data_IF_893726253934
#
_entry.id   IF_893726253934
#
_cell.length_a   1.000
_cell.length_b   1.000
_cell.length_c   1.000
_cell.angle_alpha   90.00
_cell.angle_beta   90.00
_cell.angle_gamma   90.00
#
_symmetry.space_group_name_H-M   'P 1'
#
loop_
_entity.id
_entity.type
_entity.pdbx_description
1 polymer ?
#
# COMPACT_ATOMS: atom_id res chain seq x y z
N UNK A 1 -24.75 3.11 -8.58
CA UNK A 1 -24.16 3.39 -10.18
C UNK A 1 -23.53 4.37 -9.70
N UNK A 2 -22.44 4.08 -11.00
CA UNK A 2 -20.70 4.56 -10.90
C UNK A 2 -21.31 5.89 -11.61
N UNK A 3 -21.17 7.48 -10.88
CA UNK A 3 -21.03 8.44 -11.35
C UNK A 3 -20.41 8.30 -13.11
N UNK A 4 -20.19 9.59 -13.78
CA UNK A 4 -19.41 9.63 -14.79
C UNK A 4 -19.83 11.15 -14.89
N UNK A 5 -18.46 12.03 -15.35
CA UNK A 5 -18.32 13.05 -15.61
C UNK A 5 -17.50 12.93 -17.27
N UNK A 6 -17.72 14.05 -17.84
CA UNK A 6 -17.65 14.29 -19.49
C UNK A 6 -16.55 15.06 -19.79
N UNK A 7 -15.66 15.68 -18.80
CA UNK A 7 -14.63 16.19 -19.00
C UNK A 7 -13.91 16.41 -17.54
N UNK A 8 -12.37 16.78 -17.24
CA UNK A 8 -12.20 16.56 -16.09
C UNK A 8 -12.59 18.35 -15.35
N UNK A 9 -12.76 17.72 -13.69
CA UNK A 9 -13.23 19.22 -13.09
C UNK A 9 -11.81 18.83 -12.10
N UNK A 10 -12.15 20.21 -11.49
CA UNK A 10 -10.91 20.59 -10.44
C UNK A 10 -9.44 21.93 -11.37
N UNK A 11 -8.68 21.93 -10.87
CA UNK A 11 -7.71 22.62 -10.96
C UNK A 11 -6.96 22.45 -12.67
N UNK A 12 -7.25 23.64 -13.57
CA UNK A 12 -6.99 23.04 -14.59
C UNK A 12 -7.77 22.47 -15.39
N UNK A 13 -9.03 22.00 -15.03
CA UNK A 13 -9.92 21.10 -15.79
C UNK A 13 -10.88 22.00 -16.50
N UNK A 14 -11.85 21.44 -17.28
CA UNK A 14 -13.06 21.98 -17.82
C UNK A 14 -14.23 22.41 -17.28
N UNK A 15 -14.02 21.92 -16.07
CA UNK A 15 -14.94 22.62 -15.13
C UNK A 15 -16.52 23.02 -15.58
N UNK A 16 -16.62 21.93 -16.63
CA UNK A 16 -18.26 22.01 -17.09
C UNK A 16 -19.46 21.89 -15.67
N UNK A 17 -20.40 22.75 -15.51
CA UNK A 17 -21.21 22.59 -14.58
C UNK A 17 -21.97 21.84 -14.30
N UNK A 18 -22.59 20.72 -15.01
CA UNK A 18 -22.62 19.11 -14.67
C UNK A 18 -21.73 18.59 -14.24
N UNK A 19 -20.76 18.30 -14.54
CA UNK A 19 -19.47 17.73 -13.89
C UNK A 19 -19.04 18.01 -12.38
N UNK A 20 -18.79 19.20 -12.64
CA UNK A 20 -18.79 19.90 -11.03
C UNK A 20 -19.70 19.97 -10.06
N UNK A 21 -20.77 19.58 -10.29
CA UNK A 21 -21.97 19.14 -9.65
C UNK A 21 -22.05 17.82 -9.44
N UNK A 22 -21.44 16.84 -10.09
CA UNK A 22 -20.83 15.65 -9.71
C UNK A 22 -20.49 15.48 -9.29
N UNK A 23 -18.87 15.60 -9.70
CA UNK A 23 -17.47 15.68 -8.10
C UNK A 23 -18.12 16.61 -7.18
N UNK A 24 -18.64 17.86 -6.35
CA UNK A 24 -19.17 18.20 -5.50
C UNK A 24 -20.01 16.94 -4.67
N UNK A 25 -21.38 16.46 -5.43
CA UNK A 25 -21.91 15.67 -4.37
C UNK A 25 -21.20 14.14 -4.47
N UNK A 26 -20.26 13.69 -5.22
CA UNK A 26 -19.44 12.68 -4.71
C UNK A 26 -18.66 13.41 -3.13
N UNK A 27 -17.50 14.35 -3.72
CA UNK A 27 -17.08 14.68 -2.26
C UNK A 27 -17.99 14.95 -1.12
N UNK A 28 -19.35 15.27 -1.08
CA UNK A 28 -19.71 15.48 -0.18
C UNK A 28 -19.94 14.26 0.61
N UNK A 29 -20.19 13.05 -0.38
CA UNK A 29 -20.66 11.57 0.42
C UNK A 29 -19.15 10.94 1.16
N UNK A 30 -18.41 12.18 1.19
CA UNK A 30 -16.76 10.67 1.38
C UNK A 30 -16.75 11.44 2.77
N UNK A 31 -16.78 10.64 3.51
CA UNK A 31 -16.26 10.85 5.28
C UNK A 31 -15.06 11.90 5.49
N UNK A 32 -15.36 13.04 6.37
CA UNK A 32 -14.09 13.29 6.79
C UNK A 32 -12.98 12.48 7.29
N UNK A 33 -13.18 11.43 7.97
CA UNK A 33 -12.15 10.46 8.11
C UNK A 33 -11.24 9.72 7.06
N UNK A 34 -11.69 9.75 5.75
CA UNK A 34 -11.45 9.25 4.45
C UNK A 34 -11.05 10.27 4.16
N UNK A 35 -11.00 11.40 4.17
CA UNK A 35 -10.10 13.00 3.52
C UNK A 35 -11.43 13.30 2.74
N UNK A 36 -12.22 13.61 3.05
CA UNK A 36 -13.87 14.12 2.51
C UNK A 36 -13.98 15.62 3.32
N UNK A 37 -14.37 16.63 2.85
CA UNK A 37 -14.83 18.06 3.70
C UNK A 37 -15.72 17.74 4.68
N UNK A 38 -14.68 18.71 5.60
CA UNK A 38 -15.07 18.76 7.05
C UNK A 38 -16.87 19.75 7.18
N UNK A 39 -17.07 20.41 6.26
CA UNK A 39 -18.33 21.51 5.38
C UNK A 39 -18.78 21.24 4.35
N UNK A 40 -20.06 20.68 4.26
CA UNK A 40 -20.29 20.22 2.73
C UNK A 40 -19.92 21.00 1.88
N UNK A 41 -19.50 20.67 0.55
CA UNK A 41 -19.58 21.74 -0.46
C UNK A 41 -21.48 21.73 -1.07
N UNK A 42 -21.67 23.34 -1.80
CA UNK A 42 -22.60 23.62 -2.38
C UNK A 42 -22.38 22.62 -3.98
N UNK A 43 -23.16 22.14 -3.90
CA UNK A 43 -23.78 21.35 -5.57
C UNK A 43 -24.03 22.59 -6.41
N UNK A 44 -23.45 23.19 -6.62
CA UNK A 44 -23.48 24.65 -7.31
C UNK A 44 -22.99 24.69 -8.98
N UNK A 45 -22.03 23.93 -9.20
CA UNK A 45 -21.18 23.51 -10.50
C UNK A 45 -20.40 24.71 -10.50
N UNK A 46 -19.96 25.23 -9.58
CA UNK A 46 -18.95 25.99 -9.34
C UNK A 46 -17.43 25.67 -8.98
N UNK A 47 -16.15 25.38 -9.62
CA UNK A 47 -15.19 24.73 -9.49
C UNK A 47 -14.38 26.04 -8.97
N UNK A 48 -14.81 26.26 -7.71
CA UNK A 48 -13.95 27.27 -6.56
C UNK A 48 -13.14 26.59 -5.84
N UNK A 49 -12.32 27.64 -5.31
CA UNK A 49 -11.41 27.08 -4.33
C UNK A 49 -11.54 26.23 -3.34
N UNK A 50 -12.51 25.40 -2.40
CA UNK A 50 -13.27 25.43 -1.86
C UNK A 50 -13.29 23.26 -2.86
N UNK A 51 -14.19 23.81 -3.88
CA UNK A 51 -14.01 22.02 -4.18
C UNK A 51 -12.55 21.63 -5.20
N UNK A 52 -11.75 23.05 -5.37
CA UNK A 52 -10.29 22.15 -5.45
C UNK A 52 -9.86 21.69 -4.71
N UNK A 53 -9.66 22.50 -3.41
CA UNK A 53 -9.05 21.71 -2.04
C UNK A 53 -10.06 20.53 -1.88
N UNK A 54 -10.99 20.50 -1.63
CA UNK A 54 -11.52 19.24 -1.07
C UNK A 54 -10.92 17.89 -2.30
N UNK A 55 -11.26 18.18 -3.52
CA UNK A 55 -10.17 17.29 -4.54
C UNK A 55 -9.04 16.86 -3.62
N UNK A 56 -8.01 17.72 -3.38
CA UNK A 56 -6.77 17.42 -3.20
C UNK A 56 -6.94 17.08 -1.63
N UNK A 57 -7.74 17.45 -1.17
CA UNK A 57 -7.15 16.99 0.33
C UNK A 57 -8.00 14.87 0.34
N UNK A 58 -9.12 14.97 -0.38
CA UNK A 58 -9.02 13.17 -0.48
C UNK A 58 -7.88 12.44 -1.42
N UNK A 59 -7.13 13.21 -2.60
CA UNK A 59 -5.99 12.86 -2.73
C UNK A 59 -5.23 12.74 -2.10
N UNK A 60 -4.64 13.69 -1.49
CA UNK A 60 -3.54 13.30 -0.26
C UNK A 60 -4.21 12.46 0.76
N UNK A 61 -5.22 12.56 1.23
CA UNK A 61 -5.55 11.03 2.18
C UNK A 61 -4.84 10.11 1.57
N UNK A 62 -6.00 9.93 0.03
CA UNK A 62 -5.71 8.34 -0.29
C UNK A 62 -4.88 8.47 -1.23
N UNK A 63 -4.05 8.65 -1.70
CA UNK A 63 -3.02 8.70 -2.98
C UNK A 63 -1.97 9.36 -2.77
N UNK A 64 -1.21 10.14 -1.76
CA UNK A 64 -0.11 10.48 -1.47
C UNK A 64 1.00 9.55 -1.55
N UNK A 65 1.24 8.30 -1.89
CA UNK A 65 1.86 7.43 -2.07
C UNK A 65 1.75 7.08 -3.41
N UNK A 66 1.51 7.52 -4.27
CA UNK A 66 0.79 7.17 -6.11
C UNK A 66 0.98 8.32 -6.89
N UNK A 67 0.78 9.42 -6.53
CA UNK A 67 1.00 10.69 -7.25
C UNK A 67 0.83 11.94 -6.21
N UNK A 68 1.77 13.07 -6.74
CA UNK A 68 1.51 14.49 -6.40
C UNK A 68 -0.41 14.54 -6.00
N UNK A 69 -1.03 15.35 -5.00
CA UNK A 69 -2.32 15.78 -5.38
C UNK A 69 -2.79 17.22 -5.68
N UNK A 70 -2.95 17.16 -7.12
CA UNK A 70 -2.88 18.36 -7.89
C UNK A 70 -4.34 18.97 -7.94
N UNK A 71 -5.27 18.13 -7.43
CA UNK A 71 -6.77 19.01 -6.58
C UNK A 71 -7.61 18.31 -8.47
N UNK A 72 -7.36 17.87 -9.18
CA UNK A 72 -7.85 17.15 -9.92
C UNK A 72 -8.53 16.12 -10.64
N UNK A 73 -10.14 15.69 -11.30
CA UNK A 73 -10.52 14.60 -11.00
C UNK A 73 -10.92 14.55 -12.71
N UNK A 74 -10.01 13.41 -13.02
CA UNK A 74 -9.98 12.90 -14.77
C UNK A 74 -10.79 12.02 -15.07
N UNK A 75 -11.75 12.13 -16.41
CA UNK A 75 -12.84 11.18 -16.56
C UNK A 75 -11.81 9.63 -16.39
N UNK A 76 -12.90 8.63 -15.86
CA UNK A 76 -12.52 7.48 -15.32
C UNK A 76 -10.92 7.48 -15.08
N UNK A 77 -10.59 8.19 -14.73
CA UNK A 77 -9.21 7.93 -13.95
C UNK A 77 -9.50 7.88 -12.43
N UNK A 78 -8.52 6.93 -11.59
CA UNK A 78 -8.04 7.07 -10.14
C UNK A 78 -9.11 7.50 -9.02
N UNK A 79 -8.99 9.29 -9.38
CA UNK A 79 -10.09 9.93 -8.27
C UNK A 79 -11.05 9.49 -8.25
N UNK A 80 -12.01 10.10 -10.10
CA UNK A 80 -13.33 9.63 -9.77
C UNK A 80 -13.48 8.27 -9.57
N UNK A 81 -12.87 7.08 -9.72
CA UNK A 81 -13.51 5.99 -9.47
C UNK A 81 -13.40 5.32 -7.92
N UNK A 82 -12.43 6.60 -7.25
CA UNK A 82 -12.06 6.30 -5.97
C UNK A 82 -13.22 7.23 -5.16
N UNK A 83 -14.08 8.02 -5.36
CA UNK A 83 -15.22 8.82 -5.26
C UNK A 83 -16.21 8.29 -5.49
N UNK A 84 -16.41 7.54 -6.52
CA UNK A 84 -17.78 6.37 -6.89
C UNK A 84 -17.41 5.09 -6.18
N UNK A 85 -16.02 4.75 -5.69
CA UNK A 85 -16.31 3.85 -4.69
C UNK A 85 -16.54 3.88 -2.53
N UNK A 86 -16.40 5.01 -2.40
CA UNK A 86 -16.52 5.49 -1.15
C UNK A 86 -18.23 5.98 -1.35
N UNK A 87 -18.24 6.73 -2.47
CA UNK A 87 -20.07 7.36 -2.37
C UNK A 87 -20.79 5.65 -2.35
N UNK A 88 -20.64 4.79 -2.93
CA UNK A 88 -21.50 3.55 -2.92
C UNK A 88 -20.91 2.57 -2.29
N UNK A 89 -20.08 2.83 -1.21
CA UNK A 89 -19.31 2.06 0.36
C UNK A 89 -20.79 2.07 1.50
N UNK A 90 -20.98 0.71 2.02
CA UNK A 90 -21.46 1.34 3.55
C UNK A 90 -21.09 0.85 4.59
N UNK A 91 -19.74 1.10 4.25
CA UNK A 91 -18.79 1.19 5.48
C UNK A 91 -18.45 2.06 6.47
N UNK A 92 -18.75 2.08 7.78
CA UNK A 92 -18.84 2.84 8.64
C UNK A 92 -17.37 2.71 9.87
N UNK A 93 -17.26 3.88 9.52
CA UNK A 93 -16.05 3.64 10.48
C UNK A 93 -16.08 3.53 12.13
N UNK A 94 -15.64 2.59 12.82
CA UNK A 94 -15.73 2.07 13.43
C UNK A 94 -14.59 1.99 14.43
N UNK A 95 -13.97 0.58 15.69
CA UNK A 95 -12.70 0.68 16.11
C UNK A 95 -11.39 0.25 14.93
N UNK A 96 -10.48 0.82 15.48
CA UNK A 96 -8.97 1.03 15.09
C UNK A 96 -8.98 -0.60 14.72
N UNK A 97 -7.97 -1.16 13.82
CA UNK A 97 -7.18 -2.16 14.13
C UNK A 97 -6.61 -2.10 14.98
N UNK A 98 -6.13 -1.17 15.27
CA UNK A 98 -4.86 -0.94 16.69
C UNK A 98 -4.32 -2.38 16.67
N UNK A 99 -3.12 -2.66 15.39
CA UNK A 99 -1.78 -3.32 15.56
C UNK A 99 -0.77 -2.55 15.54
N UNK A 100 0.07 -2.70 16.26
CA UNK A 100 1.41 -2.19 16.23
C UNK A 100 2.86 -3.09 16.82
N UNK A 101 3.77 -3.56 15.79
CA UNK A 101 4.50 -5.04 16.27
C UNK A 101 5.41 -4.78 16.52
N UNK A 102 5.37 -2.99 16.98
CA UNK A 102 7.32 -2.83 17.90
C UNK A 102 7.88 -2.22 16.51
N UNK A 103 8.95 -2.06 17.17
CA UNK A 103 9.88 -1.07 16.11
C UNK A 103 10.86 -2.39 15.57
N UNK A 104 10.63 -2.21 14.21
CA UNK A 104 11.66 -2.67 12.87
C UNK A 104 12.26 -1.49 12.14
N UNK A 105 14.07 -1.63 12.39
CA UNK A 105 14.81 -0.30 11.35
C UNK A 105 14.37 -1.04 9.84
N UNK A 106 13.72 0.08 9.48
CA UNK A 106 13.69 0.16 8.16
C UNK A 106 15.53 -0.18 7.74
N UNK A 107 14.91 -0.94 6.13
CA UNK A 107 16.39 -1.09 5.94
C UNK A 107 16.14 -0.03 3.95
N UNK A 108 17.03 0.93 3.24
CA UNK A 108 17.17 0.88 2.10
C UNK A 108 17.83 -0.17 1.42
N UNK A 109 17.10 -0.29 0.05
CA UNK A 109 17.76 -1.17 -0.47
C UNK A 109 19.04 -0.60 -1.40
N UNK A 110 20.17 -1.49 -1.48
CA UNK A 110 21.65 -0.60 -2.56
C UNK A 110 21.49 -0.61 -3.68
N UNK A 111 20.55 -1.64 -4.37
CA UNK A 111 20.24 -1.30 -5.93
C UNK A 111 18.94 -1.92 -6.35
N UNK A 112 18.26 -1.84 -7.48
CA UNK A 112 17.05 -1.92 -7.81
C UNK A 112 16.35 -3.57 -7.61
N UNK A 113 17.08 -4.30 -7.92
CA UNK A 113 16.56 -5.65 -8.02
C UNK A 113 16.79 -6.43 -6.22
N UNK A 114 16.95 -5.92 -5.37
CA UNK A 114 17.39 -6.91 -4.02
C UNK A 114 16.16 -6.11 -2.81
N UNK A 115 15.27 -5.81 -3.49
CA UNK A 115 14.05 -5.92 -2.56
C UNK A 115 14.18 -6.96 -1.71
N UNK A 116 13.97 -8.14 -2.05
CA UNK A 116 13.74 -9.46 -1.61
C UNK A 116 14.71 -9.32 -0.62
N UNK A 117 16.05 -9.46 -1.09
CA UNK A 117 17.26 -9.27 0.63
C UNK A 117 16.50 -8.30 1.62
N UNK A 118 16.39 -7.16 1.06
CA UNK A 118 15.92 -5.87 2.05
C UNK A 118 14.83 -6.24 2.64
N UNK A 119 13.86 -6.67 2.22
CA UNK A 119 12.69 -7.16 3.43
C UNK A 119 12.89 -8.46 3.99
N UNK A 120 13.31 -9.69 3.45
CA UNK A 120 13.86 -10.45 4.19
C UNK A 120 14.45 -10.23 5.42
N UNK A 121 15.73 -9.52 5.17
CA UNK A 121 16.53 -8.45 6.20
C UNK A 121 15.90 -8.21 7.60
N UNK A 122 14.75 -7.43 7.12
CA UNK A 122 13.79 -6.59 8.22
C UNK A 122 13.33 -7.74 9.03
N UNK A 123 12.45 -8.02 8.38
CA UNK A 123 11.78 -9.62 8.45
C UNK A 123 12.60 -10.43 9.58
N UNK A 124 13.84 -10.83 9.05
CA UNK A 124 14.58 -11.68 9.98
C UNK A 124 14.79 -10.85 11.41
N UNK A 125 15.54 -9.76 11.19
CA UNK A 125 16.31 -9.01 12.43
C UNK A 125 14.54 -8.14 13.21
N UNK A 126 13.78 -8.87 13.14
CA UNK A 126 12.26 -8.37 13.74
C UNK A 126 11.91 -9.76 14.71
N UNK A 127 12.43 -10.61 13.88
CA UNK A 127 12.12 -12.07 14.36
C UNK A 127 13.10 -12.22 15.66
N UNK A 128 14.02 -12.46 15.14
CA UNK A 128 16.14 -12.04 16.23
C UNK A 128 15.86 -11.51 16.88
N UNK A 129 14.92 -10.69 16.69
CA UNK A 129 15.22 -9.13 17.95
C UNK A 129 16.62 -8.83 17.58
N UNK A 130 17.11 -8.55 16.67
CA UNK A 130 18.72 -8.03 16.07
C UNK A 130 18.77 -7.44 14.94
N UNK A 131 19.77 -6.57 15.21
CA UNK A 131 19.85 -5.57 13.67
C UNK A 131 20.95 -6.58 13.24
N UNK A 132 20.41 -6.58 11.77
CA UNK A 132 21.34 -7.37 10.37
C UNK A 132 21.77 -6.80 9.63
N UNK A 133 22.53 -6.48 8.97
CA UNK A 133 23.07 -6.07 7.53
C UNK A 133 22.50 -7.03 6.40
N UNK A 134 22.21 -6.50 5.36
CA UNK A 134 21.59 -7.13 4.11
C UNK A 134 22.84 -8.80 3.88
N UNK A 135 24.06 -8.30 4.23
CA UNK A 135 24.85 -9.28 3.60
C UNK A 135 25.00 -10.40 4.62
N UNK A 136 24.90 -10.26 6.05
CA UNK A 136 24.43 -10.68 6.74
C UNK A 136 23.49 -11.83 7.30
N UNK A 137 22.71 -11.12 6.93
CA UNK A 137 21.10 -12.15 6.78
C UNK A 137 21.24 -12.93 5.46
N UNK A 138 22.03 -12.72 4.11
CA UNK A 138 21.79 -13.24 3.06
C UNK A 138 23.17 -14.64 3.08
N UNK A 139 24.35 -14.65 4.04
CA UNK A 139 24.85 -14.95 4.71
C UNK A 139 24.55 -16.38 5.37
N UNK A 140 23.40 -15.55 6.00
CA UNK A 140 22.59 -16.98 7.42
C UNK A 140 21.58 -17.77 6.48
N UNK A 141 20.92 -17.17 5.32
CA UNK A 141 20.00 -17.81 4.64
C UNK A 141 20.67 -18.95 3.56
N UNK A 142 22.44 -18.68 2.95
CA UNK A 142 23.54 -19.18 2.37
C UNK A 142 23.51 -20.61 3.12
N UNK A 143 23.74 -20.34 4.02
CA UNK A 143 24.22 -21.90 5.01
C UNK A 143 23.39 -22.57 5.12
N UNK A 144 21.48 -22.29 5.01
CA UNK A 144 20.95 -23.20 5.11
C UNK A 144 20.02 -23.50 3.60
N UNK A 145 20.52 -22.98 2.45
CA UNK A 145 20.32 -23.44 1.16
C UNK A 145 21.47 -22.63 0.37
N UNK A 146 22.70 -23.18 0.27
CA UNK A 146 23.34 -22.79 -0.72
C UNK A 146 23.09 -22.92 -2.20
N UNK A 147 22.26 -23.13 -2.62
CA UNK A 147 21.67 -23.81 -4.38
C UNK A 147 21.85 -22.73 -4.77
N UNK A 148 21.25 -21.37 -4.44
CA UNK A 148 21.00 -19.87 -5.52
C UNK A 148 22.20 -18.92 -5.02
N UNK A 149 22.76 -19.22 -3.91
CA UNK A 149 23.84 -18.10 -3.95
C UNK A 149 23.52 -17.07 -3.40
N UNK A 150 22.83 -16.46 -2.77
CA UNK A 150 21.75 -15.33 -2.00
C UNK A 150 22.94 -14.16 -1.79
N UNK A 151 24.11 -14.61 -1.16
CA UNK A 151 25.13 -13.10 -1.37
C UNK A 151 25.25 -13.04 -2.95
N UNK A 152 26.06 -13.75 -3.26
CA UNK A 152 26.47 -13.29 -4.98
C UNK A 152 25.11 -12.85 -5.68
N UNK A 153 23.92 -13.29 -5.19
CA UNK A 153 22.90 -12.74 -6.22
C UNK A 153 22.73 -11.01 -5.82
N UNK A 154 22.77 -10.91 -4.23
CA UNK A 154 22.35 -9.99 -3.56
C UNK A 154 23.65 -8.73 -4.19
N UNK A 155 25.00 -9.42 -4.02
CA UNK A 155 26.00 -8.57 -4.01
C UNK A 155 26.01 -8.14 -6.11
N UNK A 156 25.56 -9.10 -7.28
CA UNK A 156 25.51 -9.10 -8.40
C UNK A 156 24.11 -8.17 -8.59
N UNK A 157 23.45 -7.44 -7.88
CA UNK A 157 21.87 -6.74 -8.15
C UNK A 157 21.03 -8.12 -9.07
N UNK A 158 20.86 -9.78 -8.51
CA UNK A 158 20.11 -10.06 -8.81
C UNK A 158 18.48 -9.82 -8.37
N UNK A 159 17.26 -10.12 -8.98
CA UNK A 159 15.76 -10.55 -8.78
C UNK A 159 16.05 -12.09 -8.29
N UNK A 160 15.46 -11.96 -6.95
CA UNK A 160 15.04 -13.16 -6.60
C UNK A 160 13.74 -13.90 -7.87
N UNK A 161 14.10 -15.32 -8.48
CA UNK A 161 13.20 -15.93 -8.94
C UNK A 161 11.63 -16.03 -8.72
N UNK A 162 10.40 -15.83 -9.12
CA UNK A 162 9.64 -16.19 -8.24
C UNK A 162 9.47 -17.62 -7.78
N UNK A 163 9.98 -18.62 -8.34
CA UNK A 163 9.48 -20.34 -8.21
C UNK A 163 11.32 -20.21 -6.82
N UNK A 164 11.83 -19.57 -6.39
CA UNK A 164 12.78 -19.52 -5.80
C UNK A 164 12.47 -18.82 -4.33
N UNK A 165 10.91 -17.94 -4.57
CA UNK A 165 10.62 -17.37 -3.05
C UNK A 165 10.74 -18.45 -2.19
N UNK A 166 9.78 -19.65 -2.04
CA UNK A 166 9.41 -20.33 -1.13
C UNK A 166 10.92 -21.21 -0.83
N UNK A 167 11.91 -21.57 -1.33
CA UNK A 167 12.92 -21.55 -0.62
C UNK A 167 14.16 -21.13 -0.11
N UNK A 168 13.79 -19.52 -0.74
CA UNK A 168 14.65 -18.55 0.24
C UNK A 168 13.63 -18.31 1.19
N UNK A 169 12.48 -17.68 1.35
CA UNK A 169 11.71 -17.80 2.72
C UNK A 169 11.69 -18.91 4.04
N UNK A 170 11.86 -20.01 3.34
CA UNK A 170 12.48 -20.90 4.56
C UNK A 170 14.10 -21.16 4.91
N UNK A 171 14.61 -20.68 3.50
CA UNK A 171 16.32 -20.46 4.06
C UNK A 171 16.64 -19.24 4.83
N UNK A 172 16.10 -18.08 5.00
CA UNK A 172 15.64 -16.96 5.96
C UNK A 172 14.89 -17.53 7.35
N UNK A 173 14.58 -18.91 7.47
CA UNK A 173 13.67 -19.51 8.34
C UNK A 173 12.17 -18.40 8.93
N UNK A 174 11.71 -17.65 7.47
CA UNK A 174 10.16 -17.43 7.17
C UNK A 174 9.86 -18.24 6.83
N UNK A 175 8.26 -17.90 6.92
CA UNK A 175 7.06 -18.39 6.18
C UNK A 175 6.50 -17.72 4.93
N UNK A 176 6.07 -18.21 4.03
CA UNK A 176 4.64 -17.87 3.03
C UNK A 176 3.40 -18.16 3.57
N UNK A 177 2.70 -16.69 3.67
CA UNK A 177 1.12 -16.60 4.18
C UNK A 177 0.45 -17.06 3.04
N UNK A 178 -0.90 -17.34 3.13
CA UNK A 178 -1.67 -17.71 2.64
C UNK A 178 -1.75 -16.88 1.08
N UNK A 179 -1.85 -17.53 -0.10
CA UNK A 179 -2.13 -16.58 -1.13
C UNK A 179 -3.76 -16.26 -1.01
N UNK A 180 -4.30 -14.69 -0.41
CA UNK A 180 -5.58 -14.87 -0.05
C UNK A 180 -5.53 -13.26 -0.33
N UNK A 181 -6.81 -12.66 -0.86
CA UNK A 181 -7.34 -11.15 -0.37
C UNK A 181 -7.65 -11.35 1.14
N UNK A 182 -7.27 -10.31 2.12
CA UNK A 182 -7.93 -9.97 2.94
C UNK A 182 -8.37 -8.92 3.39
N UNK A 183 -9.28 -9.11 4.22
CA UNK A 183 -9.71 -7.26 4.86
C UNK A 183 -9.06 -6.81 5.64
N UNK A 184 -9.41 -6.09 6.09
CA UNK A 184 -8.86 -4.88 7.49
C UNK A 184 -8.30 -5.63 8.87
N UNK A 185 -9.69 -6.36 8.66
CA UNK A 185 -9.66 -7.55 10.10
C UNK A 185 -9.25 -8.62 9.81
N UNK A 186 -8.44 -9.06 8.40
CA UNK A 186 -7.82 -10.24 8.30
C UNK A 186 -6.43 -9.85 8.28
N UNK A 187 -5.60 -8.91 7.78
CA UNK A 187 -4.55 -8.46 7.60
C UNK A 187 -3.97 -7.93 9.27
N UNK A 188 -4.91 -7.34 10.09
CA UNK A 188 -4.69 -7.13 11.36
C UNK A 188 -4.46 -8.63 12.52
N UNK A 189 -5.10 -9.83 12.02
CA UNK A 189 -5.08 -11.17 12.98
C UNK A 189 -3.29 -11.84 12.03
N UNK A 190 -3.09 -11.67 10.82
CA UNK A 190 -2.03 -12.03 10.46
C UNK A 190 -1.08 -11.00 11.36
N UNK A 191 -0.90 -9.86 11.11
CA UNK A 191 0.12 -9.18 11.89
C UNK A 191 0.28 -9.51 13.91
N UNK A 192 -1.04 -9.90 14.06
CA UNK A 192 -0.93 -10.02 15.59
C UNK A 192 0.01 -11.21 15.73
N UNK A 193 -0.46 -12.29 15.03
CA UNK A 193 -0.31 -13.87 15.16
C UNK A 193 1.46 -14.05 14.79
N UNK A 194 1.63 -12.77 13.55
CA UNK A 194 2.95 -13.40 13.05
C UNK A 194 4.20 -11.91 13.41
N UNK A 195 3.39 -10.91 13.93
CA UNK A 195 4.27 -9.85 13.86
C UNK A 195 4.39 -9.08 12.59
N UNK A 196 5.52 -8.56 11.81
CA UNK A 196 6.00 -7.80 10.53
C UNK A 196 5.69 -8.60 9.42
N UNK A 197 4.80 -8.22 8.63
CA UNK A 197 4.65 -8.74 7.14
C UNK A 197 5.35 -8.06 6.31
N UNK A 198 6.24 -8.90 5.20
CA UNK A 198 6.53 -8.38 3.69
C UNK A 198 5.80 -9.29 3.27
N UNK A 199 5.04 -7.93 1.93
CA UNK A 199 3.94 -8.20 1.27
C UNK A 199 4.45 -7.63 -0.39
N UNK A 200 4.12 -8.85 -0.87
CA UNK A 200 4.92 -8.26 -2.29
C UNK A 200 3.56 -7.67 -3.08
N UNK A 201 3.79 -7.15 -3.86
CA UNK A 201 2.95 -5.89 -4.34
C UNK A 201 3.45 -5.42 -5.70
N UNK A 202 2.51 -4.88 -6.86
CA UNK A 202 2.99 -4.28 -8.18
C UNK A 202 2.89 -2.58 -7.99
N UNK A 203 4.25 -2.25 -8.35
CA UNK A 203 4.88 -0.68 -8.11
C UNK A 203 5.96 -0.67 -9.29
N UNK A 204 6.03 -0.29 -9.97
CA UNK A 204 5.66 -0.72 -11.15
C UNK A 204 5.79 -2.78 -11.97
N UNK A 205 6.50 -2.80 -11.23
CA UNK A 205 7.32 -4.41 -10.80
C UNK A 205 7.02 -5.19 -9.80
N UNK A 206 7.31 -6.41 -9.92
CA UNK A 206 7.09 -7.17 -8.69
C UNK A 206 7.90 -6.65 -7.15
N UNK A 207 7.47 -5.96 -6.18
CA UNK A 207 7.99 -5.61 -4.67
C UNK A 207 8.01 -5.62 -3.85
N UNK A 208 8.30 -5.99 -3.00
CA UNK A 208 8.39 -6.56 -1.42
C UNK A 208 8.46 -5.23 -0.75
N UNK A 209 7.37 -5.05 0.13
CA UNK A 209 7.36 -3.99 1.31
C UNK A 209 6.93 -4.71 2.48
N UNK A 210 7.48 -4.07 3.73
CA UNK A 210 6.95 -4.66 5.05
C UNK A 210 6.24 -3.49 5.95
N UNK A 211 4.64 -4.23 6.51
CA UNK A 211 4.56 -3.59 7.10
C UNK A 211 3.92 -3.74 8.38
N UNK A 212 4.33 -2.91 9.49
CA UNK A 212 4.57 -2.94 10.96
C UNK A 212 3.54 -2.60 11.97
N UNK A 213 2.99 -1.22 11.41
CA UNK A 213 1.23 -0.93 12.11
C UNK A 213 0.58 -0.92 11.10
N UNK A 214 -0.79 -0.91 11.73
CA UNK A 214 -2.26 -0.66 11.01
C UNK A 214 -3.02 0.17 11.60
N UNK A 215 -3.37 1.32 11.69
CA UNK A 215 -4.53 2.29 12.73
C UNK A 215 -5.30 3.24 11.86
N UNK A 216 -6.42 3.58 12.52
CA UNK A 216 -7.50 4.22 11.42
C UNK A 216 -9.00 4.29 12.14
N UNK A 217 -9.71 3.72 11.35
CA UNK A 217 -11.26 3.38 11.52
C UNK A 217 -11.61 2.26 11.22
N UNK A 218 -10.62 1.50 11.03
CA UNK A 218 -11.24 -0.06 10.45
C UNK A 218 -12.01 -0.36 9.36
N UNK A 219 -12.38 0.81 8.24
CA UNK A 219 -12.39 0.72 7.30
C UNK A 219 -11.31 0.95 6.31
N UNK A 220 -11.82 0.10 4.55
CA UNK A 220 -10.93 0.20 4.06
C UNK A 220 -9.97 1.46 3.71
N UNK A 221 -10.93 2.36 3.62
CA UNK A 221 -10.74 3.91 3.24
C UNK A 221 -10.03 5.02 4.13
N UNK A 222 -10.36 4.52 5.59
CA UNK A 222 -10.20 4.88 6.19
C UNK A 222 -8.65 4.50 7.58
N UNK A 223 -8.44 3.08 7.34
CA UNK A 223 -7.59 2.49 8.01
C UNK A 223 -5.82 2.86 7.08
N UNK A 224 -4.89 2.82 7.68
CA UNK A 224 -3.60 3.19 7.47
C UNK A 224 -2.40 2.10 7.71
N UNK A 225 -1.19 2.17 6.83
CA UNK A 225 -0.52 1.02 6.93
C UNK A 225 0.90 1.52 7.08
N UNK A 226 1.68 1.55 8.69
CA UNK A 226 3.22 2.09 8.20
C UNK A 226 4.16 0.86 7.47
N UNK A 227 4.46 1.52 6.41
CA UNK A 227 5.15 0.46 5.32
C UNK A 227 6.61 1.27 5.25
N UNK A 228 7.53 -0.06 5.83
CA UNK A 228 8.82 -0.16 5.72
C UNK A 228 8.89 -0.52 3.93
N UNK A 229 8.95 0.39 2.88
CA UNK A 229 9.53 0.40 1.69
C UNK A 229 10.85 0.16 1.38
N UNK A 230 11.45 -1.19 1.17
CA UNK A 230 13.06 -0.90 0.63
C UNK A 230 13.43 0.16 -0.50
N UNK A 231 12.30 0.20 -1.17
CA UNK A 231 12.97 1.37 -2.60
C UNK A 231 12.82 2.59 -1.94
N UNK A 232 12.50 3.03 -0.69
CA UNK A 232 12.61 4.55 -0.34
C UNK A 232 13.51 4.66 0.74
N UNK A 233 13.89 6.17 1.13
CA UNK A 233 14.66 6.86 2.47
C UNK A 233 14.17 6.32 3.09
N UNK A 234 12.78 6.54 4.15
CA UNK A 234 11.91 6.64 4.97
C UNK A 234 10.75 5.75 4.85
N UNK A 235 10.46 5.43 5.95
CA UNK A 235 8.83 4.81 5.87
C UNK A 235 7.91 5.83 6.03
N UNK A 236 6.79 5.38 5.65
CA UNK A 236 5.76 6.46 5.17
C UNK A 236 4.16 5.51 5.54
N UNK A 237 3.07 6.13 6.18
CA UNK A 237 1.73 5.54 5.77
C UNK A 237 0.92 5.68 4.36
N UNK A 238 0.27 4.25 4.34
CA UNK A 238 -0.39 4.20 2.84
C UNK A 238 -1.79 4.08 3.48
N UNK A 239 -2.90 4.26 2.58
CA UNK A 239 -4.48 4.17 2.92
C UNK A 239 -4.60 2.60 2.66
N UNK A 240 -4.88 1.58 3.71
CA UNK A 240 -5.73 -0.22 3.38
C UNK A 240 -5.66 0.10 1.91
N UNK A 241 -6.76 0.18 1.12
CA UNK A 241 -7.37 0.21 0.13
C UNK A 241 -6.19 0.68 -1.14
N UNK A 242 -5.53 1.54 -1.28
CA UNK A 242 -4.66 1.60 -2.39
C UNK A 242 -3.56 0.88 -1.80
N UNK A 243 -3.18 0.13 -0.54
CA UNK A 243 -1.88 -0.39 -0.19
C UNK A 243 -2.10 -2.18 -1.17
N UNK A 244 -3.70 -1.98 -0.80
CA UNK A 244 -4.01 -3.87 -1.13
C UNK A 244 -4.72 -3.78 -2.73
N UNK A 245 -4.67 -2.76 -3.73
CA UNK A 245 -5.13 -2.38 -5.11
C UNK A 245 -4.12 -2.94 -5.41
N UNK A 246 -2.67 -2.32 -5.34
CA UNK A 246 -1.55 -2.89 -5.65
C UNK A 246 -0.48 -4.34 -5.02
N UNK A 247 -1.23 -5.17 -3.77
CA UNK A 247 -1.14 -6.51 -3.57
C UNK A 247 -1.76 -7.07 -4.83
N UNK A 248 -2.87 -7.22 -4.51
CA UNK A 248 -4.18 -8.19 -5.27
C UNK A 248 -3.67 -7.61 -7.03
N UNK A 249 -3.07 -6.60 -7.67
CA UNK A 249 -2.67 -6.30 -8.74
C UNK A 249 -1.40 -7.28 -8.99
N UNK A 250 -0.74 -7.76 -7.98
CA UNK A 250 1.01 -8.57 -8.07
C UNK A 250 0.04 -10.31 -8.73
N UNK A 251 -1.19 -10.54 -7.36
CA UNK A 251 -1.86 -11.95 -8.11
C UNK A 251 -1.80 -12.38 -9.65
N UNK A 252 -2.44 -11.16 -10.30
CA UNK A 252 -2.50 -11.44 -12.09
C UNK A 252 -1.23 -11.32 -12.39
N UNK A 253 -0.20 -10.90 -12.10
CA UNK A 253 1.43 -11.10 -12.98
C UNK A 253 1.68 -12.40 -12.87
N UNK A 254 1.69 -13.14 -11.28
CA UNK A 254 1.97 -14.50 -11.14
C UNK A 254 0.99 -15.54 -10.14
N UNK A 255 0.23 -16.00 -10.46
CA UNK A 255 -1.05 -16.41 -9.48
C UNK A 255 -0.28 -17.75 -8.54
N UNK A 256 1.01 -18.03 -8.93
CA UNK A 256 1.84 -18.67 -7.67
C UNK A 256 2.37 -18.31 -6.88
N UNK A 257 2.81 -16.89 -6.71
CA UNK A 257 3.37 -16.47 -6.35
C UNK A 257 3.46 -16.03 -4.33
N UNK A 258 4.57 -15.94 -3.47
CA UNK A 258 4.37 -16.14 -2.12
C UNK A 258 4.37 -14.94 -1.97
N UNK A 259 2.88 -14.00 -1.77
CA UNK A 259 3.14 -12.77 -1.71
C UNK A 259 3.04 -12.39 0.01
N UNK A 260 2.86 -13.20 0.63
CA UNK A 260 3.28 -12.45 2.23
C UNK A 260 4.33 -13.05 2.96
N UNK A 261 5.53 -12.92 3.39
CA UNK A 261 6.30 -13.08 4.17
C UNK A 261 6.16 -13.10 5.67
N UNK A 262 6.25 -14.28 6.54
CA UNK A 262 6.40 -13.71 8.32
C UNK A 262 7.16 -14.54 8.73
N UNK A 263 7.25 -14.13 10.29
CA UNK A 263 8.56 -15.36 10.91
C UNK A 263 7.53 -16.46 10.97
#
# INVERSE_FOLDING_TARGET
MDQRISAPVGQGGANKAADVRIVQSLLNKVRPSWGGPATKLAEDGLCGPKTIKAIRDVQEFQYATVFFPDGRVDVNQRTLRRLNHMADSGEVPGASPGVDVGLVAHLRQPTNMVCWATAATMLMSARDRSSYTIKTAMEKADRVDPTDGYVNMFETNKGLPPARTGPFTRACGLKVGPAASFSVAGFARLMRANGALGIVGLSPFLHIRVITKMSGDGTVFGTRMLVLDPGTSKPYEEVFVTFTERYEAAAGVNARMDQIWHK
#
